data_IF_824642245059
#
_entry.id   IF_824642245059
#
_cell.length_a   1.000
_cell.length_b   1.000
_cell.length_c   1.000
_cell.angle_alpha   90.00
_cell.angle_beta   90.00
_cell.angle_gamma   90.00
#
_symmetry.space_group_name_H-M   'P 1'
#
loop_
_entity.id
_entity.type
_entity.pdbx_description
1 polymer ?
#
# COMPACT_ATOMS: atom_id res chain seq x y z
N UNK A 1 37.68 28.27 -27.83
CA UNK A 1 36.45 28.64 -28.58
C UNK A 1 36.19 28.00 -29.66
N UNK A 2 35.00 27.67 -30.10
CA UNK A 2 33.68 27.71 -28.90
C UNK A 2 32.70 26.76 -29.67
N UNK A 3 32.66 26.24 -29.16
CA UNK A 3 30.33 25.44 -28.77
C UNK A 3 29.68 25.44 -30.38
N UNK A 4 29.11 24.64 -30.67
CA UNK A 4 28.28 23.78 -29.79
C UNK A 4 26.63 23.58 -30.59
N UNK A 5 26.46 22.09 -30.39
CA UNK A 5 24.72 21.23 -30.70
C UNK A 5 23.96 21.51 -32.06
N UNK A 6 23.74 20.65 -32.60
CA UNK A 6 22.06 19.86 -32.27
C UNK A 6 21.95 18.52 -31.96
N UNK A 7 21.63 18.40 -30.53
CA UNK A 7 21.50 17.08 -29.94
C UNK A 7 20.50 16.49 -30.02
N UNK A 8 20.54 15.03 -30.18
CA UNK A 8 19.07 14.35 -30.71
C UNK A 8 18.56 14.19 -29.34
N UNK A 9 16.99 14.22 -29.45
CA UNK A 9 16.44 14.31 -28.44
C UNK A 9 15.87 12.78 -27.31
N UNK A 10 17.07 12.93 -26.81
CA UNK A 10 16.98 12.03 -25.44
C UNK A 10 15.80 11.49 -25.06
N UNK A 11 15.46 10.20 -24.55
CA UNK A 11 14.21 10.00 -24.13
C UNK A 11 14.33 10.41 -22.43
N UNK A 12 13.07 10.86 -21.83
CA UNK A 12 13.61 11.36 -20.05
C UNK A 12 12.99 10.08 -19.86
N UNK A 13 13.90 9.39 -19.30
CA UNK A 13 13.63 8.37 -18.40
C UNK A 13 13.63 8.74 -16.95
N UNK A 14 12.41 8.78 -16.40
CA UNK A 14 12.06 9.18 -15.38
C UNK A 14 12.82 8.29 -13.71
N UNK A 15 13.76 9.19 -13.50
CA UNK A 15 14.79 8.76 -12.28
C UNK A 15 14.13 9.07 -11.16
N UNK A 16 13.38 8.13 -10.58
CA UNK A 16 12.69 8.57 -9.35
C UNK A 16 13.77 8.93 -8.31
N UNK A 17 14.11 10.31 -7.77
CA UNK A 17 15.61 10.14 -7.15
C UNK A 17 14.70 10.17 -5.33
N UNK A 18 15.29 9.41 -4.95
CA UNK A 18 14.46 8.99 -3.36
C UNK A 18 15.46 10.35 -2.25
N UNK A 19 14.99 11.14 -2.47
CA UNK A 19 15.44 12.22 -1.58
C UNK A 19 14.14 13.20 -1.47
N UNK A 20 13.43 13.58 -0.91
CA UNK A 20 12.64 14.49 -0.41
C UNK A 20 11.09 13.93 -0.32
N UNK A 21 10.52 13.20 0.89
CA UNK A 21 9.41 12.89 1.20
C UNK A 21 8.45 14.48 1.31
N UNK A 22 8.10 15.31 0.37
CA UNK A 22 7.49 16.26 0.29
C UNK A 22 5.88 15.90 0.49
N UNK A 23 5.13 16.22 1.14
CA UNK A 23 3.78 15.40 0.89
C UNK A 23 3.25 15.86 -0.85
N UNK A 24 3.76 15.22 -1.84
CA UNK A 24 2.80 15.18 -2.95
C UNK A 24 1.26 14.91 -2.78
N UNK A 25 0.22 15.07 -3.06
CA UNK A 25 -0.91 14.48 -3.46
C UNK A 25 -0.53 13.93 -4.05
N UNK A 26 -0.80 12.95 -3.95
CA UNK A 26 -1.44 11.56 -4.67
C UNK A 26 -2.13 11.71 -5.82
N UNK A 27 -1.66 12.07 -6.73
CA UNK A 27 -2.40 12.41 -7.85
C UNK A 27 -3.07 10.99 -8.86
N UNK A 28 -4.46 11.33 -9.04
CA UNK A 28 -5.26 10.45 -9.03
C UNK A 28 -4.73 8.82 -10.10
N UNK A 29 -4.23 9.88 -11.20
CA UNK A 29 -3.36 9.04 -12.24
C UNK A 29 -2.73 8.25 -11.18
N UNK A 30 -1.80 8.31 -10.57
CA UNK A 30 -0.88 7.42 -9.48
C UNK A 30 -1.58 6.34 -8.72
N UNK A 31 -2.85 7.08 -8.09
CA UNK A 31 -3.42 5.94 -7.25
C UNK A 31 -4.09 5.48 -8.84
N UNK A 32 -4.42 4.98 -9.51
CA UNK A 32 -5.23 4.70 -10.53
C UNK A 32 -4.11 3.62 -10.98
N UNK A 33 -2.84 4.03 -11.48
CA UNK A 33 -1.66 3.35 -11.52
C UNK A 33 -1.69 2.10 -10.74
N UNK A 34 -1.42 2.49 -9.67
CA UNK A 34 -1.10 1.81 -8.33
C UNK A 34 -2.46 0.52 -8.45
N UNK A 35 -3.37 0.57 -8.55
CA UNK A 35 -4.31 -0.12 -8.42
C UNK A 35 -4.48 -0.96 -9.83
N UNK A 36 -4.69 -0.86 -11.05
CA UNK A 36 -4.05 -1.33 -11.97
C UNK A 36 -3.02 -1.85 -12.14
N UNK A 37 -2.04 -2.42 -11.55
CA UNK A 37 -0.55 -2.69 -11.76
C UNK A 37 -0.70 -3.78 -11.25
N UNK A 38 -1.62 -4.05 -9.78
CA UNK A 38 -1.88 -6.06 -9.22
C UNK A 38 -3.01 -6.05 -9.54
N UNK A 39 -4.21 -5.24 -10.02
CA UNK A 39 -5.40 -5.23 -10.25
C UNK A 39 -6.36 -4.88 -10.85
N UNK A 40 -7.47 -4.32 -11.10
CA UNK A 40 -8.40 -3.47 -11.81
C UNK A 40 -8.45 -2.17 -11.26
N UNK A 41 -8.84 -1.38 -13.06
CA UNK A 41 -8.99 0.31 -12.60
C UNK A 41 -10.12 0.48 -11.53
N UNK A 42 -9.75 1.54 -10.94
CA UNK A 42 -10.53 2.45 -10.16
C UNK A 42 -12.36 2.42 -10.86
N UNK A 43 -13.09 2.37 -10.56
CA UNK A 43 -14.63 1.95 -10.84
C UNK A 43 -15.45 3.53 -9.88
N UNK A 44 -16.72 3.87 -10.61
CA UNK A 44 -17.18 4.74 -9.85
C UNK A 44 -18.25 4.28 -8.54
N UNK A 45 -18.12 3.03 -8.12
CA UNK A 45 -18.60 1.95 -7.78
C UNK A 45 -17.36 2.31 -6.26
N UNK A 46 -16.17 2.34 -6.60
CA UNK A 46 -15.18 1.75 -5.60
C UNK A 46 -15.18 3.68 -4.51
N UNK A 47 -15.01 4.38 -5.79
CA UNK A 47 -14.86 5.64 -5.31
C UNK A 47 -16.01 5.97 -3.98
N UNK A 48 -17.25 5.89 -4.57
CA UNK A 48 -18.55 5.92 -3.65
C UNK A 48 -18.34 4.91 -2.42
N UNK A 49 -18.03 3.66 -2.54
CA UNK A 49 -17.39 2.93 -1.11
C UNK A 49 -16.53 3.92 -0.38
N UNK A 50 -15.29 3.80 -1.16
CA UNK A 50 -14.44 4.68 -0.05
C UNK A 50 -14.69 6.31 0.46
N UNK A 51 -16.18 6.28 0.23
CA UNK A 51 -16.31 8.37 0.55
C UNK A 51 -17.81 7.71 1.51
N UNK A 52 -18.36 6.54 1.31
CA UNK A 52 -19.64 6.32 2.20
C UNK A 52 -19.55 5.95 3.15
N UNK A 53 -18.70 5.05 3.52
CA UNK A 53 -18.43 4.26 5.07
C UNK A 53 -17.99 5.20 5.90
N UNK A 54 -16.84 6.12 5.72
CA UNK A 54 -16.45 7.58 6.54
C UNK A 54 -17.51 8.61 6.46
N UNK A 55 -18.26 8.56 5.48
CA UNK A 55 -19.40 9.75 5.51
C UNK A 55 -20.37 9.17 6.57
N UNK A 56 -20.92 7.79 6.30
CA UNK A 56 -22.46 7.37 7.44
C UNK A 56 -21.63 7.33 8.30
N UNK A 57 -20.28 6.70 9.28
CA UNK A 57 -19.69 6.45 10.50
C UNK A 57 -19.91 8.21 11.10
N UNK A 58 -19.21 8.90 10.16
CA UNK A 58 -19.25 10.33 10.87
C UNK A 58 -20.64 11.07 10.57
N UNK A 59 -21.72 11.11 9.45
CA UNK A 59 -22.33 11.51 9.96
C UNK A 59 -23.52 10.93 10.71
N UNK A 60 -23.76 9.65 10.81
CA UNK A 60 -24.98 8.65 11.86
C UNK A 60 -24.64 8.95 13.12
N UNK A 61 -22.97 9.29 13.74
CA UNK A 61 -22.64 9.07 14.79
C UNK A 61 -23.17 10.51 15.28
N UNK A 62 -22.38 11.46 14.52
CA UNK A 62 -23.24 13.30 15.07
C UNK A 62 -24.50 13.57 14.77
N UNK A 63 -25.29 12.76 14.70
CA UNK A 63 -26.31 12.04 14.33
C UNK A 63 -27.25 11.89 15.51
N UNK A 64 -26.69 11.06 16.21
CA UNK A 64 -26.98 10.39 17.27
C UNK A 64 -26.85 10.96 18.52
N UNK A 65 -25.56 11.34 18.26
CA UNK A 65 -25.09 12.97 19.50
C UNK A 65 -26.06 13.78 19.51
N UNK A 66 -26.65 14.52 18.69
CA UNK A 66 -26.67 15.79 18.66
C UNK A 66 -28.20 15.69 18.02
N UNK A 67 -28.90 14.90 17.49
CA UNK A 67 -30.04 14.52 16.78
C UNK A 67 -30.39 16.48 16.14
N UNK A 68 -29.31 17.02 15.63
CA UNK A 68 -29.29 17.87 14.71
C UNK A 68 -28.86 17.50 13.17
N UNK A 69 -30.15 16.93 12.47
CA UNK A 69 -29.80 16.47 10.88
C UNK A 69 -28.94 17.48 9.81
N UNK A 70 -29.47 18.65 10.07
CA UNK A 70 -28.26 19.45 8.86
C UNK A 70 -26.92 19.56 9.44
N UNK A 71 -26.11 19.57 10.46
CA UNK A 71 -25.10 19.57 11.18
C UNK A 71 -24.50 18.26 10.91
N UNK A 72 -25.26 17.31 10.90
CA UNK A 72 -24.63 15.68 10.62
C UNK A 72 -24.29 15.32 9.29
N UNK A 73 -25.23 16.21 8.41
CA UNK A 73 -25.12 16.16 7.18
C UNK A 73 -23.73 16.83 6.83
N UNK A 74 -23.54 18.11 6.96
CA UNK A 74 -22.27 18.76 7.00
C UNK A 74 -20.76 18.09 7.47
N UNK A 75 -21.36 17.14 8.90
CA UNK A 75 -19.74 16.39 9.46
C UNK A 75 -19.70 15.25 8.37
N UNK A 76 -20.95 14.80 7.83
CA UNK A 76 -20.80 13.24 7.01
C UNK A 76 -20.03 13.43 5.77
N UNK A 77 -20.86 14.79 5.04
CA UNK A 77 -19.60 15.22 3.82
C UNK A 77 -18.31 15.48 4.19
N UNK A 78 -17.60 15.82 5.38
CA UNK A 78 -16.66 16.16 6.02
C UNK A 78 -15.68 15.13 5.72
N UNK A 79 -16.52 13.83 6.21
CA UNK A 79 -15.98 12.48 6.58
C UNK A 79 -15.83 11.85 5.05
N UNK A 80 -16.81 12.13 4.24
CA UNK A 80 -16.82 11.38 3.08
C UNK A 80 -15.47 12.37 2.04
N UNK A 81 -15.53 13.80 2.38
CA UNK A 81 -14.23 13.71 1.84
C UNK A 81 -12.66 13.41 2.30
N UNK A 82 -12.31 13.16 3.41
CA UNK A 82 -12.23 12.31 3.93
C UNK A 82 -11.64 11.24 3.68
N UNK A 83 -12.60 10.22 3.86
CA UNK A 83 -12.41 9.20 2.93
C UNK A 83 -11.89 9.00 1.51
N UNK A 84 -12.20 9.88 0.55
CA UNK A 84 -11.71 10.20 -0.79
C UNK A 84 -10.08 10.66 -0.93
N UNK A 85 -10.14 11.72 0.27
CA UNK A 85 -8.44 12.34 -0.17
C UNK A 85 -7.12 11.28 0.75
N UNK A 86 -7.60 10.92 1.91
CA UNK A 86 -7.29 10.66 2.72
C UNK A 86 -6.90 9.05 2.91
N UNK A 87 -7.96 8.32 3.05
CA UNK A 87 -8.36 6.94 3.20
C UNK A 87 -7.69 6.17 2.04
N UNK A 88 -8.60 6.60 1.20
CA UNK A 88 -8.35 5.70 -0.21
C UNK A 88 -6.89 5.74 -0.79
N UNK A 89 -6.28 6.69 -0.59
CA UNK A 89 -5.16 6.72 -1.39
C UNK A 89 -4.04 5.97 -0.86
N UNK A 90 -4.00 6.15 0.35
CA UNK A 90 -3.42 5.29 1.81
C UNK A 90 -3.56 3.08 1.45
N UNK A 91 -4.81 3.49 1.54
CA UNK A 91 -5.30 2.10 1.45
C UNK A 91 -4.74 1.07 -0.15
N UNK A 92 -5.26 2.15 -0.74
CA UNK A 92 -4.48 1.23 -2.41
C UNK A 92 -3.12 1.26 -2.37
N UNK A 93 -2.60 2.35 -2.22
CA UNK A 93 -1.10 2.44 -2.29
C UNK A 93 -0.53 1.36 -1.10
N UNK A 94 -0.96 0.99 0.25
CA UNK A 94 -0.98 -0.42 1.10
C UNK A 94 -1.03 -1.36 0.40
N UNK A 95 -2.15 -1.61 -0.62
CA UNK A 95 -2.64 -3.10 -1.12
C UNK A 95 -1.54 -3.12 -2.47
N UNK A 96 -1.17 -2.16 -3.11
CA UNK A 96 -0.24 -2.17 -4.06
C UNK A 96 1.34 -2.67 -3.48
N UNK A 97 1.95 -1.87 -2.58
CA UNK A 97 2.80 -2.32 -1.55
C UNK A 97 2.66 -3.67 -1.55
N UNK A 98 2.06 -4.45 -0.55
CA UNK A 98 2.03 -5.74 -0.35
C UNK A 98 1.58 -6.36 -1.41
N UNK A 99 1.11 -6.27 -2.38
CA UNK A 99 1.31 -7.23 -3.20
C UNK A 99 1.83 -7.59 -4.48
N UNK A 100 2.80 -6.26 -3.94
CA UNK A 100 3.96 -6.35 -5.17
C UNK A 100 5.45 -6.95 -4.28
N UNK A 101 5.01 -6.47 -2.95
CA UNK A 101 6.12 -8.15 -2.23
C UNK A 101 6.01 -8.93 -2.56
N UNK A 102 4.86 -9.73 -2.36
CA UNK A 102 4.32 -10.68 -2.66
C UNK A 102 4.56 -11.31 -3.69
N UNK A 103 3.95 -10.76 -4.86
CA UNK A 103 4.83 -11.03 -6.32
C UNK A 103 6.17 -11.05 -6.37
N UNK A 104 7.31 -10.32 -5.61
CA UNK A 104 8.17 -10.78 -5.75
C UNK A 104 8.94 -12.12 -5.21
N UNK A 105 8.37 -12.31 -3.44
CA UNK A 105 8.65 -13.24 -3.10
C UNK A 105 8.21 -14.86 -3.46
N UNK A 106 7.16 -14.83 -4.23
CA UNK A 106 6.66 -15.65 -5.31
C UNK A 106 7.82 -15.92 -6.48
N UNK A 107 8.29 -14.85 -7.26
CA UNK A 107 9.57 -15.11 -8.08
C UNK A 107 10.50 -15.59 -7.58
N UNK A 108 11.05 -14.84 -6.12
CA UNK A 108 12.11 -15.52 -5.54
C UNK A 108 12.11 -17.09 -5.22
N UNK A 109 10.74 -17.72 -4.94
CA UNK A 109 10.46 -18.64 -4.07
C UNK A 109 10.73 -19.73 -5.65
N UNK A 110 9.62 -19.38 -6.83
CA UNK A 110 10.05 -20.24 -8.17
C UNK A 110 11.11 -20.38 -8.85
N UNK A 111 11.93 -19.46 -8.67
CA UNK A 111 13.24 -19.72 -9.51
C UNK A 111 13.99 -19.97 -8.86
N UNK A 112 14.01 -20.32 -7.45
CA UNK A 112 14.95 -20.71 -6.94
C UNK A 112 14.68 -22.47 -6.93
N UNK A 113 13.31 -22.58 -6.81
CA UNK A 113 12.78 -24.24 -7.20
C UNK A 113 13.40 -24.27 -8.79
N UNK A 114 13.01 -23.48 -9.36
CA UNK A 114 13.28 -23.94 -10.83
C UNK A 114 15.19 -24.16 -11.03
N UNK A 115 15.72 -23.27 -10.87
CA UNK A 115 16.97 -23.71 -10.53
C UNK A 115 17.84 -24.35 -9.58
N UNK A 116 17.08 -25.28 -8.71
CA UNK A 116 17.62 -26.33 -8.35
C UNK A 116 17.47 -27.51 -9.54
N UNK A 117 16.57 -27.30 -10.23
CA UNK A 117 16.48 -28.63 -11.59
C UNK A 117 17.85 -28.48 -12.27
N UNK A 118 18.53 -29.63 -12.50
CA UNK A 118 19.90 -29.64 -12.96
C UNK A 118 19.45 -29.76 -14.53
N UNK A 119 18.42 -30.07 -14.68
CA UNK A 119 18.06 -30.16 -16.73
C UNK A 119 17.41 -28.46 -16.90
N UNK A 120 17.81 -27.36 -16.33
CA UNK A 120 16.94 -26.37 -16.59
C UNK A 120 18.24 -25.39 -16.84
N UNK A 121 18.85 -24.44 -17.82
CA UNK A 121 19.48 -23.31 -17.82
C UNK A 121 18.98 -22.53 -16.98
N UNK A 122 19.43 -21.35 -16.81
CA UNK A 122 18.80 -19.92 -16.11
C UNK A 122 17.73 -19.36 -16.89
N UNK A 123 18.68 -18.99 -17.99
CA UNK A 123 17.60 -18.39 -18.95
C UNK A 123 16.10 -19.40 -19.21
N UNK A 124 16.34 -20.56 -19.10
CA UNK A 124 14.84 -21.42 -19.44
C UNK A 124 14.37 -21.24 -18.26
N UNK A 125 14.67 -21.10 -17.18
CA UNK A 125 14.34 -21.31 -15.73
C UNK A 125 13.47 -19.90 -15.19
N UNK A 126 14.46 -18.72 -15.81
CA UNK A 126 13.64 -17.12 -15.51
C UNK A 126 12.70 -17.41 -16.41
N UNK A 127 12.80 -17.95 -17.64
CA UNK A 127 11.31 -17.75 -18.93
C UNK A 127 9.92 -17.87 -18.12
N UNK A 128 10.48 -19.16 -17.02
CA UNK A 128 9.14 -20.08 -16.73
C UNK A 128 9.26 -19.83 -15.52
N UNK A 129 9.91 -18.71 -14.47
CA UNK A 129 9.92 -17.75 -13.23
C UNK A 129 8.72 -17.16 -13.89
N UNK A 130 9.13 -16.33 -14.95
CA UNK A 130 8.35 -15.09 -15.39
C UNK A 130 7.02 -15.58 -16.18
N UNK A 131 6.94 -16.19 -16.46
CA UNK A 131 5.70 -17.47 -16.91
C UNK A 131 4.38 -17.24 -15.39
N UNK A 132 4.92 -17.42 -14.61
CA UNK A 132 4.47 -17.70 -13.13
C UNK A 132 3.99 -16.01 -12.33
N UNK A 133 5.00 -15.27 -12.81
CA UNK A 133 4.65 -14.05 -12.32
C UNK A 133 3.41 -13.33 -12.61
N UNK A 134 2.98 -12.16 -11.98
CA UNK A 134 1.49 -11.44 -12.44
C UNK A 134 2.20 -9.76 -12.24
N UNK A 135 1.46 -9.41 -12.63
CA UNK A 135 1.20 -7.67 -12.89
C UNK A 135 2.60 -6.84 -13.05
N UNK A 136 2.75 -6.39 -12.72
CA UNK A 136 4.01 -5.06 -13.02
C UNK A 136 5.40 -5.91 -12.95
N UNK A 137 5.79 -6.56 -11.67
CA UNK A 137 6.91 -7.63 -11.91
C UNK A 137 6.84 -8.04 -13.40
N UNK A 138 5.66 -9.07 -13.61
CA UNK A 138 6.17 -9.67 -14.63
C UNK A 138 6.31 -9.33 -16.03
N UNK A 139 5.89 -7.43 -16.01
CA UNK A 139 6.24 -6.74 -17.21
C UNK A 139 8.01 -6.46 -16.86
N UNK A 140 8.22 -6.00 -16.07
CA UNK A 140 9.57 -5.34 -15.81
C UNK A 140 10.56 -7.03 -16.41
N UNK A 141 10.09 -8.45 -15.63
CA UNK A 141 11.11 -9.58 -15.74
C UNK A 141 11.04 -9.77 -17.24
N UNK A 142 9.94 -9.24 -18.36
CA UNK A 142 10.05 -9.52 -19.65
C UNK A 142 10.81 -8.49 -20.14
N UNK A 143 10.89 -7.47 -20.15
CA UNK A 143 11.78 -6.20 -20.21
C UNK A 143 12.83 -6.91 -20.02
N UNK A 144 13.32 -7.56 -19.06
CA UNK A 144 14.76 -7.97 -18.16
C UNK A 144 15.45 -9.16 -19.34
N UNK A 145 14.31 -9.96 -19.45
CA UNK A 145 14.84 -10.87 -20.41
C UNK A 145 14.93 -10.86 -21.92
N UNK A 146 13.73 -9.67 -22.27
CA UNK A 146 14.45 -9.65 -23.86
C UNK A 146 15.50 -8.41 -23.97
N UNK A 147 16.21 -7.93 -22.78
CA UNK A 147 17.53 -7.52 -22.40
C UNK A 147 18.62 -7.73 -22.46
N UNK A 148 18.46 -9.56 -22.29
CA UNK A 148 19.61 -10.35 -21.89
C UNK A 148 19.89 -11.27 -23.10
N UNK A 149 19.01 -11.66 -23.51
CA UNK A 149 18.65 -12.81 -24.18
C UNK A 149 19.69 -12.29 -25.78
N UNK A 150 21.00 -12.92 -25.74
CA UNK A 150 22.09 -12.30 -27.03
C UNK A 150 23.23 -11.57 -26.32
N UNK A 151 22.69 -10.73 -25.23
CA UNK A 151 23.28 -9.39 -24.74
C UNK A 151 25.04 -10.05 -24.29
N UNK A 152 25.95 -8.61 -24.74
CA UNK A 152 27.14 -8.93 -23.89
C UNK A 152 27.02 -8.17 -22.61
N UNK A 153 28.21 -8.85 -21.81
CA UNK A 153 28.42 -8.28 -20.14
C UNK A 153 27.92 -6.96 -19.69
N UNK A 154 28.23 -6.05 -20.39
CA UNK A 154 27.75 -4.67 -20.19
C UNK A 154 26.23 -4.41 -20.01
N UNK A 155 25.89 -5.20 -21.15
CA UNK A 155 24.46 -4.87 -21.25
C UNK A 155 23.89 -6.10 -20.64
N UNK A 156 24.28 -6.83 -20.23
CA UNK A 156 23.68 -7.72 -18.98
C UNK A 156 23.51 -7.01 -17.79
N UNK A 157 24.90 -6.52 -17.34
CA UNK A 157 24.97 -5.51 -15.98
C UNK A 157 23.69 -4.51 -16.08
N UNK A 158 24.04 -3.68 -17.15
CA UNK A 158 22.97 -2.62 -17.09
C UNK A 158 21.71 -3.06 -16.96
N UNK A 159 21.07 -4.16 -18.11
CA UNK A 159 19.17 -4.73 -18.00
C UNK A 159 19.27 -5.10 -15.94
N UNK A 160 20.05 -5.49 -15.03
CA UNK A 160 19.99 -5.94 -13.71
C UNK A 160 19.84 -4.93 -12.80
N UNK A 161 21.02 -3.74 -13.36
CA UNK A 161 20.76 -3.02 -12.51
C UNK A 161 19.61 -1.99 -12.85
N UNK A 162 19.24 -1.78 -13.76
CA UNK A 162 17.68 -0.91 -13.91
C UNK A 162 16.45 -1.81 -13.08
N UNK A 163 16.52 -2.85 -13.20
CA UNK A 163 15.50 -3.72 -12.41
C UNK A 163 15.55 -3.43 -10.65
N UNK A 164 16.89 -3.56 -10.26
CA UNK A 164 17.68 -3.97 -8.85
C UNK A 164 17.34 -2.34 -8.26
N UNK A 165 17.59 -1.23 -9.37
CA UNK A 165 17.58 -0.38 -8.61
C UNK A 165 15.90 0.24 -8.83
N UNK A 166 14.72 -0.19 -9.46
CA UNK A 166 13.28 0.00 -9.14
C UNK A 166 13.02 -0.62 -7.74
N UNK A 167 13.39 -1.74 -8.00
CA UNK A 167 13.29 -2.75 -6.32
C UNK A 167 14.64 -2.80 -5.18
N UNK A 168 15.05 -1.31 -5.20
CA UNK A 168 16.10 -1.37 -4.12
C UNK A 168 15.30 -1.49 -2.78
N UNK A 169 14.19 -0.56 -2.60
CA UNK A 169 13.44 -1.08 -1.51
C UNK A 169 13.65 -1.94 -0.41
N UNK A 170 13.41 -3.17 -1.32
CA UNK A 170 13.16 -4.82 -1.04
C UNK A 170 14.46 -5.52 -1.29
N UNK A 171 15.65 -5.22 -0.22
CA UNK A 171 16.96 -5.09 0.10
C UNK A 171 17.32 -6.95 -0.22
N UNK A 172 16.40 -7.63 0.29
CA UNK A 172 16.75 -8.95 0.19
C UNK A 172 16.49 -9.92 -1.87
N UNK A 173 15.50 -8.90 -2.27
CA UNK A 173 15.21 -9.40 -3.45
C UNK A 173 16.23 -8.50 -4.34
N UNK A 174 16.88 -7.12 -4.27
CA UNK A 174 17.58 -6.95 -4.76
C UNK A 174 18.91 -7.59 -4.63
N UNK A 175 19.47 -8.24 -3.44
CA UNK A 175 20.25 -9.10 -3.53
C UNK A 175 20.09 -10.61 -4.43
N UNK A 176 19.08 -10.88 -4.19
CA UNK A 176 18.47 -11.85 -5.04
C UNK A 176 18.57 -11.47 -6.69
N UNK A 177 18.13 -10.55 -7.15
CA UNK A 177 18.67 -10.23 -8.43
C UNK A 177 19.85 -10.44 -8.85
N UNK A 178 20.90 -9.74 -7.97
CA UNK A 178 22.49 -9.72 -8.00
C UNK A 178 22.97 -10.57 -8.24
N UNK A 179 22.81 -11.70 -7.24
CA UNK A 179 22.77 -13.09 -7.61
C UNK A 179 22.10 -13.70 -8.76
N UNK A 180 21.15 -13.46 -9.62
CA UNK A 180 20.85 -13.98 -10.72
C UNK A 180 21.62 -13.16 -11.80
N UNK A 181 22.06 -12.05 -11.76
CA UNK A 181 23.13 -11.03 -12.41
C UNK A 181 23.96 -11.88 -12.23
N UNK A 182 25.13 -12.21 -11.53
CA UNK A 182 26.45 -13.07 -11.90
C UNK A 182 25.77 -14.62 -12.01
N UNK A 183 25.17 -15.24 -11.80
CA UNK A 183 25.03 -16.32 -12.45
C UNK A 183 24.33 -16.62 -13.93
N UNK A 184 24.08 -15.71 -14.75
CA UNK A 184 24.17 -15.35 -16.26
C UNK A 184 25.29 -14.95 -16.67
N UNK A 185 26.51 -13.96 -15.95
CA UNK A 185 27.40 -13.71 -16.34
C UNK A 185 28.53 -14.60 -16.19
N UNK A 186 28.38 -15.67 -15.19
CA UNK A 186 29.79 -16.56 -15.29
C UNK A 186 29.11 -18.12 -15.52
N UNK A 187 27.84 -17.83 -15.85
CA UNK A 187 27.26 -19.51 -16.30
C UNK A 187 27.18 -20.19 -15.46
N UNK A 188 27.35 -20.39 -13.88
CA UNK A 188 27.22 -21.06 -13.09
C UNK A 188 26.15 -20.74 -12.13
N UNK A 189 25.63 -21.45 -11.13
CA UNK A 189 24.36 -21.49 -10.43
C UNK A 189 24.57 -21.55 -9.13
N UNK A 190 25.14 -20.75 -8.22
CA UNK A 190 25.17 -21.13 -6.22
C UNK A 190 24.16 -20.68 -5.98
N UNK A 191 23.54 -22.53 -5.94
CA UNK A 191 22.25 -22.28 -5.46
C UNK A 191 22.14 -22.31 -4.22
N UNK A 192 22.84 -22.95 -3.40
CA UNK A 192 23.16 -22.50 -1.50
C UNK A 192 22.47 -20.87 -1.77
N UNK A 193 23.00 -20.24 -1.91
CA UNK A 193 23.04 -18.75 -1.99
C UNK A 193 22.00 -18.42 -1.92
N UNK A 194 21.08 -18.68 -3.62
CA UNK A 194 20.06 -18.62 -3.46
C UNK A 194 18.69 -18.62 -2.84
N UNK A 195 19.34 -20.12 -2.63
CA UNK A 195 18.28 -20.88 -1.19
C UNK A 195 17.97 -19.74 -0.30
N UNK A 196 18.96 -19.46 0.48
CA UNK A 196 19.51 -18.67 1.68
C UNK A 196 18.82 -17.31 1.62
N UNK A 197 19.30 -16.60 0.79
CA UNK A 197 18.09 -15.21 0.32
C UNK A 197 17.14 -15.71 0.12
N UNK A 198 16.38 -16.79 -0.75
CA UNK A 198 14.75 -17.27 -0.32
C UNK A 198 14.38 -17.56 0.64
N UNK A 199 15.45 -17.82 1.80
CA UNK A 199 14.71 -18.32 3.08
C UNK A 199 14.65 -17.05 3.90
N UNK A 200 15.49 -15.79 3.79
CA UNK A 200 15.27 -14.85 4.41
C UNK A 200 14.33 -13.92 3.71
N UNK A 201 14.02 -13.99 2.45
CA UNK A 201 12.91 -12.92 2.00
C UNK A 201 11.75 -14.08 2.66
N UNK A 202 11.50 -14.81 2.75
CA UNK A 202 10.27 -15.97 3.29
C UNK A 202 10.06 -15.39 4.56
N UNK A 203 11.13 -15.22 5.80
CA UNK A 203 10.68 -14.67 6.82
C UNK A 203 10.49 -13.60 6.87
N UNK A 204 10.97 -12.71 6.26
CA UNK A 204 10.39 -11.42 5.83
C UNK A 204 9.22 -10.99 5.81
N UNK A 205 8.59 -11.84 4.62
CA UNK A 205 7.29 -11.91 4.13
C UNK A 205 6.53 -12.33 5.89
N UNK A 206 6.58 -13.50 5.94
CA UNK A 206 5.95 -14.34 7.69
C UNK A 206 6.21 -12.87 8.54
N UNK A 207 6.83 -12.17 8.97
CA UNK A 207 7.15 -11.02 9.95
C UNK A 207 6.48 -10.01 9.56
N UNK A 208 6.31 -9.73 8.00
CA UNK A 208 4.86 -8.75 7.49
C UNK A 208 3.82 -8.96 7.57
N UNK A 209 3.39 -10.41 7.65
CA UNK A 209 2.22 -10.83 7.43
C UNK A 209 1.59 -11.01 8.35
N UNK A 210 2.52 -11.36 10.11
CA UNK A 210 2.51 -11.18 11.38
C UNK A 210 1.95 -9.90 11.48
N UNK A 211 2.69 -8.57 11.03
CA UNK A 211 2.16 -7.43 11.50
C UNK A 211 1.15 -6.92 10.63
N UNK A 212 1.17 -7.23 9.82
CA UNK A 212 -0.30 -7.03 8.67
C UNK A 212 -1.69 -7.54 9.52
N UNK A 213 -0.98 -8.91 10.22
CA UNK A 213 -2.15 -9.64 11.12
C UNK A 213 -2.47 -8.76 12.35
N UNK A 214 -1.59 -7.74 13.11
CA UNK A 214 -1.82 -7.57 14.18
C UNK A 214 -2.21 -6.06 14.01
N UNK A 215 -1.95 -5.33 13.28
CA UNK A 215 -2.73 -3.85 12.44
C UNK A 215 -4.13 -4.33 11.71
N UNK A 216 -4.42 -5.50 11.46
CA UNK A 216 -6.05 -6.09 11.17
C UNK A 216 -6.89 -6.15 12.64
N UNK A 217 -6.43 -6.59 12.96
CA UNK A 217 -6.82 -6.53 14.90
C UNK A 217 -6.95 -5.63 15.40
N UNK A 218 -6.21 -4.79 15.49
CA UNK A 218 -6.44 -3.37 15.50
C UNK A 218 -7.76 -2.36 15.14
N UNK A 219 -7.79 -2.97 13.67
CA UNK A 219 -8.90 -2.54 13.33
C UNK A 219 -9.88 -2.83 13.39
N UNK A 220 -10.17 -4.21 13.44
CA UNK A 220 -11.25 -4.77 14.29
C UNK A 220 -11.69 -4.61 15.67
N UNK A 221 -10.91 -4.00 16.27
CA UNK A 221 -11.32 -3.48 17.80
C UNK A 221 -11.37 -2.08 17.65
N UNK A 222 -10.87 -1.02 16.83
CA UNK A 222 -11.60 -0.14 16.70
C UNK A 222 -12.93 0.31 15.89
N UNK A 223 -13.83 -0.67 14.95
CA UNK A 223 -14.90 -1.08 14.60
C UNK A 223 -15.92 -1.65 15.86
N UNK A 224 -15.33 -2.52 17.02
CA UNK A 224 -16.14 -2.82 17.90
C UNK A 224 -16.12 -1.14 18.60
N UNK A 225 -15.07 -0.84 18.70
CA UNK A 225 -15.17 0.68 19.84
C UNK A 225 -16.44 1.49 19.20
N UNK A 226 -16.44 2.02 18.07
CA UNK A 226 -17.29 2.56 17.39
C UNK A 226 -18.81 1.65 17.36
N UNK A 227 -18.94 0.60 17.32
CA UNK A 227 -20.08 -0.09 17.54
C UNK A 227 -20.71 0.31 18.51
N UNK A 228 -19.69 -0.24 19.97
CA UNK A 228 -20.24 -0.68 21.78
C UNK A 228 -20.85 1.63 21.66
N UNK A 229 -19.97 2.43 20.96
CA UNK A 229 -20.13 3.93 21.57
C UNK A 229 -21.88 3.94 20.83
N UNK A 230 -22.10 3.48 19.70
CA UNK A 230 -23.37 3.57 18.91
C UNK A 230 -24.36 3.35 19.85
N UNK A 231 -24.10 1.26 20.98
CA UNK A 231 -24.93 1.08 21.02
C UNK A 231 -25.21 2.10 22.71
N UNK A 232 -24.33 2.89 23.30
CA UNK A 232 -23.98 2.98 24.31
C UNK A 232 -25.10 4.30 24.51
N UNK A 233 -24.74 5.07 23.16
CA UNK A 233 -25.78 6.30 22.37
C UNK A 233 -27.11 5.99 22.61
N UNK A 234 -27.29 5.06 22.06
CA UNK A 234 -29.13 4.71 21.70
C UNK A 234 -29.33 3.90 22.85
N UNK A 235 -28.67 3.47 24.24
CA UNK A 235 -29.24 3.06 25.19
C UNK A 235 -29.42 4.13 26.50
N UNK A 236 -28.80 5.16 26.21
CA UNK A 236 -29.27 6.27 26.84
C UNK A 236 -30.42 7.15 26.50
N UNK A 237 -30.33 7.05 25.45
CA UNK A 237 -31.58 8.05 24.67
C UNK A 237 -33.17 7.52 24.97
N UNK A 238 -32.46 5.85 24.83
CA UNK A 238 -34.01 5.00 25.44
C UNK A 238 -34.15 5.21 26.68
N UNK A 239 -33.16 4.47 27.38
CA UNK A 239 -33.39 5.22 29.11
C UNK A 239 -33.93 6.29 29.42
N UNK A 240 -33.51 7.42 29.20
CA UNK A 240 -34.08 8.56 29.37
C UNK A 240 -35.45 9.11 28.65
N UNK A 241 -36.13 8.37 28.07
CA UNK A 241 -36.97 9.20 26.98
C UNK A 241 -36.65 9.68 25.60
N UNK A 242 -36.71 9.28 24.88
CA UNK A 242 -36.17 9.79 23.23
C UNK A 242 -36.66 11.44 23.19
N UNK A 243 -37.45 12.13 23.59
CA UNK A 243 -37.88 13.51 24.20
C UNK A 243 -37.31 14.24 24.88
N UNK A 244 -36.93 13.30 26.51
CA UNK A 244 -36.06 13.89 27.45
C UNK A 244 -34.81 14.11 27.00
N UNK A 245 -34.37 13.26 26.54
CA UNK A 245 -33.09 13.17 25.90
C UNK A 245 -32.60 14.05 24.82
N UNK A 246 -33.01 14.42 23.61
CA UNK A 246 -33.31 15.94 22.63
C UNK A 246 -33.87 17.38 23.48
N UNK A 247 -34.70 17.15 24.34
CA UNK A 247 -35.02 18.75 25.39
C UNK A 247 -33.98 19.09 26.11
N UNK A 248 -33.36 17.88 26.84
CA UNK A 248 -32.63 17.96 28.16
C UNK A 248 -31.05 18.16 27.62
N UNK A 249 -30.62 17.50 26.73
CA UNK A 249 -28.87 17.14 26.33
C UNK A 249 -28.80 18.14 25.03
N UNK A 250 -29.71 17.20 23.90
CA UNK A 250 -29.12 17.22 22.23
C UNK A 250 -29.40 18.43 22.02
N UNK A 251 -30.22 19.17 22.28
CA UNK A 251 -30.85 20.84 21.76
C UNK A 251 -30.28 21.86 23.03
N UNK A 252 -29.82 21.32 23.88
CA UNK A 252 -29.37 22.34 25.52
C UNK A 252 -27.40 22.48 24.72
N UNK A 253 -27.09 24.48 25.12
CA UNK A 253 -25.77 24.53 25.50
C UNK A 253 -24.51 23.25 26.08
N UNK A 254 -25.16 22.76 26.89
CA UNK A 254 -24.42 22.12 27.89
C UNK A 254 -23.69 20.71 27.05
N UNK A 255 -25.13 20.32 26.11
CA UNK A 255 -25.03 18.70 25.15
C UNK A 255 -24.04 19.60 23.83
N UNK A 256 -24.09 20.53 23.26
CA UNK A 256 -23.27 21.36 22.29
C UNK A 256 -22.01 20.79 22.93
N UNK A 257 -21.81 21.62 23.92
CA UNK A 257 -20.23 21.93 24.48
C UNK A 257 -19.82 20.22 24.40
N UNK A 258 -20.13 19.98 25.21
CA UNK A 258 -19.94 18.09 26.07
C UNK A 258 -19.64 17.18 24.25
N UNK A 259 -20.81 17.22 23.85
CA UNK A 259 -21.00 17.05 22.66
C UNK A 259 -19.31 17.45 21.50
N UNK A 260 -19.35 18.53 21.42
CA UNK A 260 -18.27 18.76 20.36
C UNK A 260 -16.77 18.62 21.14
N UNK A 261 -16.26 19.17 22.68
CA UNK A 261 -15.25 18.29 23.19
C UNK A 261 -15.13 16.98 22.41
N UNK A 262 -16.49 15.92 22.48
CA UNK A 262 -16.39 13.99 22.11
C UNK A 262 -15.98 14.32 20.73
N UNK A 263 -16.54 15.03 19.83
CA UNK A 263 -16.21 14.51 18.76
C UNK A 263 -14.74 15.43 18.34
N UNK A 264 -14.46 16.33 19.18
CA UNK A 264 -12.81 16.74 18.54
C UNK A 264 -11.97 15.71 19.16
N UNK A 265 -12.22 15.31 20.19
CA UNK A 265 -11.43 14.00 20.66
C UNK A 265 -11.34 12.79 20.12
N UNK A 266 -12.57 12.51 19.69
CA UNK A 266 -12.78 10.97 18.43
C UNK A 266 -12.10 11.32 17.18
N UNK A 267 -12.12 12.86 16.52
CA UNK A 267 -11.20 13.14 15.48
C UNK A 267 -9.55 13.25 15.60
N UNK A 268 -9.24 13.63 16.86
CA UNK A 268 -7.99 13.45 16.81
C UNK A 268 -7.33 12.27 17.19
N UNK A 269 -8.33 11.20 17.98
CA UNK A 269 -8.38 9.95 17.93
C UNK A 269 -8.15 9.10 16.39
N UNK A 270 -9.42 9.03 15.83
CA UNK A 270 -8.89 8.53 14.72
C UNK A 270 -8.10 8.90 13.47
N UNK A 271 -7.51 10.29 13.84
CA UNK A 271 -6.42 11.15 12.98
C UNK A 271 -5.25 10.14 13.45
N UNK A 272 -4.84 10.25 14.33
CA UNK A 272 -3.58 9.63 15.19
C UNK A 272 -3.66 7.60 14.73
N UNK A 273 -4.76 7.02 15.27
CA UNK A 273 -4.98 6.18 14.53
C UNK A 273 -4.88 5.37 12.93
N UNK A 274 -5.15 6.35 11.88
CA UNK A 274 -5.01 6.52 10.79
C UNK A 274 -3.78 6.34 10.35
N UNK A 275 -3.41 7.61 10.88
CA UNK A 275 -1.46 7.56 10.56
C UNK A 275 -0.68 6.24 11.15
N UNK A 276 -0.75 5.85 12.22
CA UNK A 276 0.04 4.85 12.61
C UNK A 276 -0.71 3.59 11.81
N UNK A 277 -1.92 3.58 11.52
CA UNK A 277 -2.64 1.71 10.85
C UNK A 277 -1.63 2.22 9.46
N UNK A 278 -1.58 2.96 8.93
CA UNK A 278 -0.92 3.42 7.47
C UNK A 278 1.02 3.62 7.65
N UNK A 279 0.87 3.68 9.00
CA UNK A 279 2.87 3.87 8.78
C UNK A 279 3.25 2.47 8.45
N UNK A 280 3.87 1.95 7.42
CA UNK A 280 4.27 0.72 7.00
C UNK A 280 6.26 1.26 7.32
N UNK A 281 6.54 2.44 7.86
CA UNK A 281 7.73 2.33 7.85
C UNK A 281 8.92 1.42 8.77
N UNK A 282 7.95 1.11 9.74
CA UNK A 282 8.26 -0.07 11.09
C UNK A 282 8.66 -1.29 10.58
N UNK A 283 8.20 -1.65 9.51
CA UNK A 283 8.76 -3.16 8.23
C UNK A 283 9.66 -2.23 7.05
N UNK A 284 10.19 -1.35 6.87
CA UNK A 284 11.15 -0.82 6.19
C UNK A 284 12.59 -1.50 7.16
N UNK A 285 13.21 -2.28 6.95
CA UNK A 285 14.38 -2.86 7.81
C UNK A 285 15.48 -1.62 7.14
N UNK A 286 15.17 -0.55 7.86
CA UNK A 286 16.63 0.78 7.89
C UNK A 286 17.88 -0.22 8.74
N UNK A 287 18.59 -0.68 7.39
CA UNK A 287 20.31 -0.59 7.93
C UNK A 287 20.86 0.82 8.08
#
# INVERSE_FOLDING_TARGET
MENSEKGGKGLKISTFNAKTRKKKFVNAEEINAFKVAYGKPLNKKDYMRYAAIPGLVTGVFSFLLLYIWWLSLILGLMGALYGLKVLMPNIIKRAYERDSFRERNKFVNNMTSLLSNENQTLLISLKRAIKRANGELREDLNILMANIIGADQTQVIHAFKQLSNKYREDITFDQYLEQLETCVLEGRTNLETLKDIKTHHNETKEKKDDYARKKEGHMKDMKTLCFIIVVFILAITVSFGVNTYITAFARHPIGWVTGGIYMSTIFFFFKSFTAYFFDDSIMEVKV
#
